data_IF_256854899595
#
_entry.id   IF_256854899595
#
_cell.length_a   1.000
_cell.length_b   1.000
_cell.length_c   1.000
_cell.angle_alpha   90.00
_cell.angle_beta   90.00
_cell.angle_gamma   90.00
#
_symmetry.space_group_name_H-M   'P 1'
#
loop_
_entity.id
_entity.type
_entity.pdbx_description
1 polymer ?
#
# COMPACT_ATOMS: atom_id res chain seq x y z
N UNK A 1 28.64 43.04 -39.45
CA UNK A 1 28.69 42.05 -39.83
C UNK A 1 28.12 40.75 -38.51
N UNK A 2 27.46 40.23 -37.89
CA UNK A 2 27.18 39.70 -36.96
C UNK A 2 28.02 39.26 -35.38
N UNK A 3 27.54 39.65 -34.86
CA UNK A 3 28.30 39.60 -33.33
C UNK A 3 27.56 37.52 -33.27
N UNK A 4 28.66 37.25 -32.51
CA UNK A 4 28.24 35.93 -32.14
C UNK A 4 27.63 35.46 -30.61
N UNK A 5 27.01 35.75 -30.36
CA UNK A 5 26.61 35.01 -28.93
C UNK A 5 26.46 33.53 -28.78
N UNK A 6 27.36 32.83 -28.31
CA UNK A 6 27.51 31.89 -27.61
C UNK A 6 26.55 31.54 -26.30
N UNK A 7 25.52 31.36 -27.41
CA UNK A 7 24.28 31.00 -25.37
C UNK A 7 25.14 29.56 -25.20
N UNK A 8 25.61 29.99 -23.74
CA UNK A 8 26.46 28.48 -22.94
C UNK A 8 24.86 28.24 -22.35
N UNK A 9 23.99 27.12 -23.06
CA UNK A 9 23.15 26.17 -22.66
C UNK A 9 23.67 24.92 -21.33
N UNK A 10 23.69 25.43 -20.27
CA UNK A 10 23.85 24.92 -19.28
C UNK A 10 23.00 24.03 -18.95
N UNK A 11 23.00 22.65 -19.57
CA UNK A 11 22.06 21.17 -19.28
C UNK A 11 22.14 21.36 -17.92
N UNK A 12 21.03 21.74 -16.89
CA UNK A 12 20.91 21.15 -15.48
C UNK A 12 20.51 19.56 -15.54
N UNK A 13 21.46 18.85 -15.83
CA UNK A 13 20.86 17.65 -15.24
C UNK A 13 21.26 17.08 -14.13
N UNK A 14 20.42 17.58 -12.81
CA UNK A 14 19.91 16.81 -11.75
C UNK A 14 20.61 15.24 -11.80
N UNK A 15 21.37 15.10 -11.71
CA UNK A 15 21.52 13.75 -10.90
C UNK A 15 21.85 13.66 -9.83
N UNK A 16 20.80 13.01 -9.12
CA UNK A 16 20.76 12.24 -7.78
C UNK A 16 22.10 12.20 -7.26
N UNK A 17 22.75 12.80 -5.96
CA UNK A 17 24.11 12.61 -5.90
C UNK A 17 24.23 10.83 -5.60
N UNK A 18 25.48 10.11 -6.18
CA UNK A 18 25.89 9.08 -6.59
C UNK A 18 25.09 8.21 -5.54
N UNK A 19 25.79 8.49 -4.30
CA UNK A 19 24.69 7.75 -3.40
C UNK A 19 23.86 7.60 -2.95
N UNK A 20 22.34 8.00 -3.37
CA UNK A 20 21.60 7.86 -3.21
C UNK A 20 20.70 6.98 -4.47
N UNK A 21 21.52 7.33 -5.52
CA UNK A 21 21.04 6.42 -6.56
C UNK A 21 21.76 4.88 -5.96
N UNK A 22 22.52 4.75 -5.41
CA UNK A 22 22.76 3.46 -4.64
C UNK A 22 21.90 2.61 -4.10
N UNK A 23 21.63 3.43 -3.16
CA UNK A 23 21.10 3.30 -2.22
C UNK A 23 19.49 2.63 -2.35
N UNK A 24 18.82 3.34 -3.16
CA UNK A 24 17.76 3.70 -4.03
C UNK A 24 17.67 2.25 -4.89
N UNK A 25 18.69 1.56 -5.58
CA UNK A 25 18.94 0.59 -6.49
C UNK A 25 19.38 -0.92 -5.56
N UNK A 26 19.64 -0.56 -3.92
CA UNK A 26 19.74 -1.92 -3.25
C UNK A 26 18.53 -2.11 -3.05
N UNK A 27 17.59 -1.15 -2.17
CA UNK A 27 16.22 -1.24 -1.52
C UNK A 27 15.39 -1.74 -2.71
N UNK A 28 15.46 -1.63 -3.61
CA UNK A 28 14.56 -1.98 -5.01
C UNK A 28 15.26 -3.34 -4.94
N UNK A 29 16.13 -3.70 -5.23
CA UNK A 29 16.94 -5.29 -5.83
C UNK A 29 16.19 -6.04 -4.50
N UNK A 30 16.45 -5.34 -3.39
CA UNK A 30 15.98 -6.05 -2.08
C UNK A 30 14.48 -6.67 -1.43
N UNK A 31 13.95 -5.48 -2.41
CA UNK A 31 12.31 -5.68 -2.43
C UNK A 31 11.75 -7.16 -3.55
N UNK A 32 12.70 -6.58 -4.54
CA UNK A 32 12.23 -7.81 -5.70
C UNK A 32 12.52 -8.71 -5.66
N UNK A 33 13.82 -9.27 -4.78
CA UNK A 33 14.27 -10.61 -4.01
C UNK A 33 12.87 -11.02 -3.16
N UNK A 34 12.47 -10.29 -2.11
CA UNK A 34 11.04 -10.71 -1.51
C UNK A 34 10.54 -10.72 -1.87
N UNK A 35 9.69 -10.23 -3.24
CA UNK A 35 8.84 -10.53 -4.07
C UNK A 35 9.28 -11.78 -4.79
N UNK A 36 10.09 -12.40 -5.24
CA UNK A 36 10.42 -13.51 -5.46
C UNK A 36 10.02 -14.59 -4.79
N UNK A 37 10.71 -14.49 -3.42
CA UNK A 37 11.10 -15.56 -2.34
C UNK A 37 9.94 -16.04 -1.04
N UNK A 38 9.16 -15.13 -1.18
CA UNK A 38 7.47 -15.78 -0.12
C UNK A 38 7.27 -17.14 -1.07
N UNK A 39 6.10 -17.77 -0.75
CA UNK A 39 5.93 -19.27 -1.05
C UNK A 39 5.18 -18.97 -2.33
N UNK A 40 6.20 -19.75 -3.66
CA UNK A 40 5.68 -19.57 -4.79
C UNK A 40 4.74 -19.33 -5.30
N UNK A 41 4.89 -18.29 -6.34
CA UNK A 41 3.32 -17.76 -7.04
C UNK A 41 2.46 -18.99 -7.60
N UNK A 42 3.37 -19.82 -7.78
CA UNK A 42 2.60 -20.93 -8.39
C UNK A 42 2.25 -22.23 -7.44
N UNK A 43 2.51 -22.12 -6.33
CA UNK A 43 1.48 -22.75 -5.31
C UNK A 43 0.30 -22.15 -4.90
N UNK A 44 0.06 -21.16 -5.07
CA UNK A 44 -0.46 -19.80 -4.83
C UNK A 44 -1.42 -19.85 -6.25
N UNK A 45 -0.96 -20.23 -7.17
CA UNK A 45 -1.73 -20.22 -8.60
C UNK A 45 -2.00 -21.58 -8.66
N UNK A 46 -1.63 -22.41 -8.09
CA UNK A 46 -1.62 -23.81 -8.41
C UNK A 46 -3.30 -24.24 -7.43
N UNK A 47 -3.22 -23.82 -6.33
CA UNK A 47 -4.45 -23.35 -5.54
C UNK A 47 -5.58 -22.61 -6.17
N UNK A 48 -4.88 -21.60 -7.04
CA UNK A 48 -6.38 -20.45 -7.89
C UNK A 48 -6.78 -21.27 -8.96
N UNK A 49 -6.08 -21.95 -10.02
CA UNK A 49 -6.12 -22.86 -11.12
C UNK A 49 -7.28 -23.91 -10.49
N UNK A 50 -7.23 -24.44 -8.95
CA UNK A 50 -8.61 -24.85 -8.34
C UNK A 50 -9.55 -23.97 -8.12
N UNK A 51 -9.54 -22.84 -8.81
CA UNK A 51 -10.81 -21.93 -8.89
C UNK A 51 -11.35 -21.71 -7.38
N UNK A 52 -10.39 -22.12 -6.39
CA UNK A 52 -11.03 -21.52 -4.99
C UNK A 52 -9.73 -20.54 -4.31
N UNK A 53 -10.23 -19.07 -4.26
CA UNK A 53 -9.30 -18.34 -3.40
C UNK A 53 -9.50 -18.90 -1.46
N UNK A 54 -8.45 -19.03 -0.60
CA UNK A 54 -8.68 -19.99 0.36
C UNK A 54 -9.80 -19.47 1.13
N UNK A 55 -9.59 -17.73 0.86
CA UNK A 55 -10.67 -16.87 1.72
C UNK A 55 -11.54 -16.45 0.87
N UNK A 56 -12.83 -16.68 1.07
CA UNK A 56 -14.28 -15.91 0.44
C UNK A 56 -14.47 -15.27 1.13
N UNK A 57 -14.67 -14.83 2.40
CA UNK A 57 -15.07 -13.30 3.09
C UNK A 57 -13.91 -12.73 3.76
N UNK A 58 -14.32 -11.89 4.17
CA UNK A 58 -13.50 -10.93 5.40
C UNK A 58 -13.03 -11.66 6.30
N UNK A 59 -14.23 -12.29 7.33
CA UNK A 59 -13.92 -12.96 8.22
C UNK A 59 -12.94 -14.53 8.25
N UNK A 60 -13.20 -14.77 7.30
CA UNK A 60 -11.88 -15.74 7.43
C UNK A 60 -10.43 -15.48 6.68
N UNK A 61 -10.52 -13.97 6.16
CA UNK A 61 -8.94 -13.45 5.74
C UNK A 61 -8.32 -13.01 6.68
N UNK A 62 -9.17 -12.49 7.93
CA UNK A 62 -8.66 -11.52 8.73
C UNK A 62 -7.90 -11.99 9.82
N UNK A 63 -7.92 -12.94 10.61
CA UNK A 63 -6.71 -13.97 11.09
C UNK A 63 -5.79 -14.10 10.64
N UNK A 64 -6.18 -14.34 9.47
CA UNK A 64 -4.65 -14.85 8.62
C UNK A 64 -3.79 -13.45 8.57
N UNK A 65 -4.49 -12.22 8.05
CA UNK A 65 -3.83 -10.84 7.92
C UNK A 65 -3.24 -10.53 9.03
N UNK A 66 -3.76 -10.48 9.82
CA UNK A 66 -3.05 -10.08 11.56
C UNK A 66 -2.03 -11.10 11.44
N UNK A 67 -1.76 -12.32 11.55
CA UNK A 67 -0.91 -13.22 11.61
C UNK A 67 0.55 -12.87 11.17
N UNK A 68 0.07 -11.97 9.63
CA UNK A 68 1.03 -11.33 8.74
C UNK A 68 1.81 -9.92 9.02
N UNK A 69 0.85 -9.62 9.78
CA UNK A 69 1.23 -8.35 11.33
C UNK A 69 1.28 -8.72 12.52
N UNK A 70 2.18 -9.49 12.56
CA UNK A 70 2.48 -10.41 14.59
C UNK A 70 3.39 -9.11 14.86
N UNK A 71 4.31 -7.92 14.44
CA UNK A 71 5.52 -7.64 14.83
C UNK A 71 4.38 -5.96 14.81
N UNK A 72 5.08 -5.21 16.26
CA UNK A 72 4.11 -3.69 16.65
C UNK A 72 4.66 -2.75 15.93
N UNK A 73 6.29 -2.88 15.18
CA UNK A 73 6.40 -1.98 13.57
C UNK A 73 5.92 -2.21 12.46
N UNK A 74 5.45 -3.15 12.31
CA UNK A 74 4.63 -3.54 11.16
C UNK A 74 3.03 -2.85 11.41
N UNK A 75 2.39 -3.53 12.49
CA UNK A 75 1.34 -2.73 12.34
C UNK A 75 1.32 -1.01 12.88
N UNK A 76 2.75 -0.72 13.73
CA UNK A 76 2.50 1.23 13.60
C UNK A 76 2.84 2.07 12.26
N UNK A 77 3.65 0.97 10.87
CA UNK A 77 3.63 1.76 10.19
C UNK A 77 2.03 1.94 9.10
N UNK A 78 1.38 0.73 8.97
CA UNK A 78 0.17 0.54 8.79
C UNK A 78 -0.77 1.71 9.61
N UNK A 79 -0.64 2.00 10.97
CA UNK A 79 -1.88 2.80 11.65
C UNK A 79 -1.12 4.16 11.31
N UNK A 80 0.32 4.59 10.59
CA UNK A 80 0.50 5.54 9.89
C UNK A 80 0.09 5.96 8.90
N UNK A 81 0.02 4.87 8.36
CA UNK A 81 -0.81 4.94 6.62
C UNK A 81 -2.10 4.74 6.32
N UNK A 82 -2.96 4.61 7.72
CA UNK A 82 -4.70 4.01 8.10
C UNK A 82 -5.02 5.77 8.61
N UNK A 83 -4.19 5.99 9.60
CA UNK A 83 -4.91 6.80 10.43
C UNK A 83 -5.89 7.16 11.05
N UNK A 84 -6.48 8.40 11.14
CA UNK A 84 -7.92 8.66 11.47
C UNK A 84 -8.87 8.35 10.29
N UNK A 85 -8.28 7.90 9.28
CA UNK A 85 -9.01 7.63 8.26
C UNK A 85 -9.90 6.26 8.18
N UNK A 86 -9.68 5.50 9.40
CA UNK A 86 -9.99 4.22 9.37
C UNK A 86 -11.46 4.27 10.80
N UNK A 87 -11.22 5.42 11.42
CA UNK A 87 -12.26 5.10 12.04
C UNK A 87 -12.84 5.98 11.80
N UNK A 88 -13.27 6.85 10.90
CA UNK A 88 -14.40 7.42 10.27
C UNK A 88 -15.19 6.35 9.22
N UNK A 89 -13.96 5.87 8.65
CA UNK A 89 -14.06 4.53 7.04
C UNK A 89 -15.23 3.30 7.79
N UNK A 90 -14.66 2.61 8.64
CA UNK A 90 -14.66 1.29 9.33
C UNK A 90 -15.91 1.20 9.65
N UNK A 91 -16.48 2.40 10.58
CA UNK A 91 -18.08 1.40 10.54
C UNK A 91 -19.27 1.78 9.40
N UNK A 92 -18.81 1.80 7.92
CA UNK A 92 -19.57 1.79 6.90
C UNK A 92 -19.45 0.04 6.45
N UNK A 93 -17.81 0.02 6.57
CA UNK A 93 -17.12 -1.27 5.61
C UNK A 93 -18.16 -2.75 7.12
N UNK A 94 -17.98 -2.12 8.04
CA UNK A 94 -18.29 -3.52 8.57
C UNK A 94 -19.78 -4.13 8.45
N UNK A 95 -20.54 -3.59 7.99
CA UNK A 95 -21.97 -4.49 7.97
C UNK A 95 -22.21 -4.38 6.59
N UNK A 96 -21.11 -5.26 5.60
CA UNK A 96 -21.30 -5.48 4.00
C UNK A 96 -20.33 -6.60 3.96
N UNK A 97 -20.86 -8.06 3.46
CA UNK A 97 -19.80 -8.68 3.50
C UNK A 97 -18.82 -9.33 2.59
N UNK A 98 -18.71 -8.61 1.34
CA UNK A 98 -17.83 -8.47 0.31
C UNK A 98 -17.05 -7.39 0.34
N UNK A 99 -17.31 -5.91 0.69
CA UNK A 99 -16.27 -4.88 0.92
C UNK A 99 -16.05 -4.00 -0.41
N UNK A 100 -16.77 -4.27 -1.74
CA UNK A 100 -16.11 -3.99 -2.97
C UNK A 100 -17.25 -2.60 -3.09
N UNK A 101 -17.94 -2.73 -2.45
CA UNK A 101 -19.28 -1.38 -2.60
C UNK A 101 -18.96 -0.04 -2.06
N UNK A 102 -18.09 -0.47 -0.62
CA UNK A 102 -17.62 0.50 0.00
C UNK A 102 -16.44 1.31 -0.06
N UNK A 103 -15.50 0.19 -1.18
CA UNK A 103 -13.78 0.83 -1.72
C UNK A 103 -14.50 1.42 -2.96
N UNK A 104 -15.39 0.98 -3.81
CA UNK A 104 -15.58 1.79 -4.94
C UNK A 104 -16.16 3.18 -4.15
N UNK A 105 -17.15 3.47 -3.37
CA UNK A 105 -17.85 4.74 -2.55
C UNK A 105 -16.48 5.67 -2.16
N UNK A 106 -15.51 4.70 -1.36
CA UNK A 106 -14.38 5.51 -0.35
C UNK A 106 -13.21 5.82 -2.21
N UNK A 107 -13.26 5.73 -2.82
CA UNK A 107 -12.22 6.03 -4.24
C UNK A 107 -12.94 6.87 -4.96
N UNK A 108 -14.30 6.60 -5.00
CA UNK A 108 -15.23 8.14 -5.30
C UNK A 108 -15.07 9.26 -4.81
N UNK A 109 -15.38 9.28 -3.54
CA UNK A 109 -15.14 10.36 -2.18
C UNK A 109 -14.07 11.21 -2.40
N UNK A 110 -12.36 10.34 -2.13
CA UNK A 110 -11.13 9.95 -2.33
C UNK A 110 -10.80 10.76 -3.90
N UNK A 111 -11.04 10.36 -4.83
CA UNK A 111 -11.10 11.08 -5.86
C UNK A 111 -12.10 12.91 -6.26
N UNK A 112 -12.74 12.74 -5.97
CA UNK A 112 -13.68 14.00 -5.86
C UNK A 112 -12.85 15.47 -4.82
N UNK A 113 -12.62 14.72 -3.57
CA UNK A 113 -12.71 15.41 -2.47
C UNK A 113 -10.61 15.76 -2.66
N UNK A 114 -10.01 15.02 -2.94
CA UNK A 114 -8.62 14.88 -3.45
C UNK A 114 -8.34 15.95 -4.82
N UNK A 115 -9.76 15.57 -6.08
CA UNK A 115 -9.66 16.77 -7.02
C UNK A 115 -9.58 18.37 -6.55
N UNK A 116 -10.56 18.59 -5.83
CA UNK A 116 -11.59 19.71 -5.15
C UNK A 116 -10.11 20.61 -4.29
N UNK A 117 -8.88 19.25 -3.56
CA UNK A 117 -8.04 19.82 -2.95
C UNK A 117 -6.59 20.43 -3.74
N UNK A 118 -6.38 19.20 -4.16
CA UNK A 118 -4.96 19.41 -5.16
C UNK A 118 -5.22 20.18 -6.20
N UNK A 119 -6.31 20.76 -7.03
CA UNK A 119 -7.25 21.04 -8.38
C UNK A 119 -5.95 20.05 -9.71
N UNK A 120 -5.52 18.40 -9.25
CA UNK A 120 -5.14 17.65 -10.41
C UNK A 120 -4.95 16.51 -9.97
N UNK A 121 -5.64 15.75 -11.08
CA UNK A 121 -6.03 14.35 -10.82
C UNK A 121 -4.73 13.86 -10.54
N UNK A 122 -3.70 13.83 -11.25
CA UNK A 122 -2.11 13.50 -11.00
C UNK A 122 -1.94 13.67 -9.83
N UNK A 123 -2.44 14.67 -8.78
CA UNK A 123 -1.46 14.69 -7.80
C UNK A 123 -2.23 13.72 -6.22
N UNK A 124 -4.01 13.67 -7.06
CA UNK A 124 -4.48 12.92 -6.36
C UNK A 124 -3.75 11.77 -5.90
N UNK A 125 -3.28 11.26 -6.51
CA UNK A 125 -2.93 9.61 -6.69
C UNK A 125 -1.93 9.44 -5.52
N UNK A 126 -0.79 10.66 -5.37
CA UNK A 126 0.44 10.33 -4.46
C UNK A 126 0.05 10.44 -3.10
N UNK A 127 -0.89 10.66 -2.30
CA UNK A 127 -1.14 10.16 -0.86
C UNK A 127 -1.48 8.57 -0.91
N UNK A 128 -2.36 8.22 -2.09
CA UNK A 128 -2.54 6.77 -1.79
C UNK A 128 -1.02 6.01 -2.44
N UNK A 129 -0.08 5.99 -2.99
CA UNK A 129 1.06 6.25 -3.29
C UNK A 129 1.78 5.89 -2.06
N UNK A 130 2.28 6.98 -1.13
CA UNK A 130 3.25 7.35 -0.63
C UNK A 130 2.49 6.88 1.03
N UNK A 131 1.29 7.00 0.87
CA UNK A 131 0.51 5.75 2.10
C UNK A 131 1.09 4.61 2.05
N UNK A 132 0.21 3.58 1.10
CA UNK A 132 0.83 2.16 0.42
C UNK A 132 2.47 1.79 0.72
N UNK A 133 3.36 2.75 -0.01
CA UNK A 133 4.98 2.51 0.37
C UNK A 133 5.36 2.51 1.56
N UNK A 134 4.48 3.28 2.54
CA UNK A 134 4.78 3.09 4.17
C UNK A 134 4.48 1.57 4.33
N UNK A 135 2.97 1.12 4.05
CA UNK A 135 3.12 0.04 4.98
C UNK A 135 3.67 -1.00 4.71
N UNK A 136 4.42 -1.21 3.34
CA UNK A 136 5.59 -1.79 2.52
C UNK A 136 6.56 -1.76 3.44
N UNK A 137 7.11 -1.02 3.91
CA UNK A 137 8.42 -1.17 4.45
C UNK A 137 7.89 -2.09 6.05
N UNK A 138 6.76 -2.21 6.46
CA UNK A 138 6.45 -3.13 7.65
C UNK A 138 6.92 -4.80 7.61
N UNK A 139 6.33 -4.87 6.16
CA UNK A 139 6.86 -6.40 5.63
C UNK A 139 7.89 -6.71 5.11
N UNK A 140 8.25 -5.82 4.05
CA UNK A 140 9.67 -6.08 4.05
C UNK A 140 10.69 -6.29 4.82
N UNK A 141 10.87 -5.00 5.57
CA UNK A 141 11.72 -4.69 6.36
C UNK A 141 11.94 -5.19 8.27
N UNK A 142 10.46 -5.55 8.26
CA UNK A 142 10.65 -6.45 9.72
C UNK A 142 9.74 -8.03 9.54
N UNK A 143 8.84 -7.95 9.16
CA UNK A 143 7.50 -9.26 8.70
C UNK A 143 8.61 -10.37 8.03
N UNK A 144 9.57 -9.48 6.74
CA UNK A 144 9.88 -10.64 5.90
C UNK A 144 9.13 -11.24 4.93
N UNK A 145 7.99 -10.68 4.54
CA UNK A 145 6.67 -11.47 4.09
C UNK A 145 6.30 -10.84 3.11
N UNK A 146 5.12 -11.15 1.78
CA UNK A 146 4.68 -10.59 1.06
C UNK A 146 3.37 -9.58 1.51
N UNK A 147 2.96 -8.78 1.42
CA UNK A 147 1.51 -8.10 1.51
C UNK A 147 0.82 -8.59 0.53
N UNK A 148 -0.05 -9.21 1.40
CA UNK A 148 -1.53 -9.95 0.92
C UNK A 148 -2.50 -9.02 -0.26
N UNK A 149 -2.06 -7.40 -0.18
CA UNK A 149 -2.60 -6.90 -1.53
C UNK A 149 -2.39 -7.27 -2.83
N UNK A 150 -1.32 -7.61 -2.77
CA UNK A 150 -1.17 -8.35 -4.69
C UNK A 150 -2.37 -9.66 -4.65
N UNK A 151 -2.80 -10.60 -4.08
CA UNK A 151 -3.91 -11.22 -3.84
C UNK A 151 -5.38 -11.02 -3.46
N UNK A 152 -5.29 -10.29 -2.87
CA UNK A 152 -6.72 -9.95 -1.82
C UNK A 152 -6.47 -8.03 -2.10
N UNK A 153 -6.55 -7.14 -2.77
CA UNK A 153 -6.67 -5.78 -2.16
C UNK A 153 -7.70 -5.59 -2.21
N UNK A 154 -8.91 -5.90 -2.07
CA UNK A 154 -9.59 -5.11 -1.31
C UNK A 154 -9.19 -5.65 0.18
N UNK A 155 -9.79 -6.99 0.53
CA UNK A 155 -9.54 -7.32 1.94
C UNK A 155 -8.38 -7.09 2.71
N UNK A 156 -7.21 -6.51 2.10
CA UNK A 156 -6.21 -5.97 2.58
C UNK A 156 -6.24 -4.35 2.99
N UNK A 157 -6.94 -3.58 2.10
CA UNK A 157 -7.29 -2.22 2.32
C UNK A 157 -7.86 -2.33 3.27
N UNK A 158 -9.25 -3.65 4.03
CA UNK A 158 -10.49 -3.47 4.58
C UNK A 158 -9.29 -3.72 5.69
N UNK A 159 -8.57 -4.91 6.09
CA UNK A 159 -7.61 -4.90 7.28
C UNK A 159 -6.46 -3.98 7.49
N UNK A 160 -6.46 -3.05 6.80
CA UNK A 160 -5.73 -2.36 7.34
C UNK A 160 -6.41 -1.12 8.21
N UNK A 161 -8.25 -0.74 7.66
CA UNK A 161 -8.88 -0.36 8.56
C UNK A 161 -9.04 -1.01 9.71
N UNK A 162 -9.54 -1.93 9.64
CA UNK A 162 -10.06 -2.91 10.36
C UNK A 162 -9.04 -2.81 12.13
N UNK A 163 -7.85 -3.40 11.22
CA UNK A 163 -6.78 -3.42 12.65
C UNK A 163 -6.43 -2.00 13.17
N UNK A 164 -6.67 -1.14 12.52
CA UNK A 164 -6.17 0.40 12.90
C UNK A 164 -7.43 1.02 14.44
N UNK A 165 -8.76 0.56 13.44
CA UNK A 165 -9.66 0.31 14.23
C UNK A 165 -9.67 -0.19 15.88
N UNK A 166 -9.54 -1.34 15.52
CA UNK A 166 -9.19 -2.36 16.73
C UNK A 166 -8.61 -2.16 17.67
N UNK A 167 -7.60 -1.49 17.06
CA UNK A 167 -6.30 -0.85 18.42
C UNK A 167 -6.86 0.40 18.75
N UNK A 168 -7.48 1.13 18.05
CA UNK A 168 -8.26 2.83 18.66
C UNK A 168 -9.22 2.06 19.76
N UNK A 169 -10.10 0.95 19.40
CA UNK A 169 -10.93 0.70 20.64
C UNK A 169 -10.68 0.13 22.02
N UNK A 170 -9.23 0.13 21.93
CA UNK A 170 -8.68 -1.18 22.92
C UNK A 170 -9.23 -2.58 23.34
N UNK A 171 -9.62 -3.23 21.30
CA UNK A 171 -9.96 -4.69 21.41
C UNK A 171 -8.80 -5.15 21.23
N UNK A 172 -8.48 -5.81 22.53
CA UNK A 172 -7.28 -6.49 22.79
C UNK A 172 -7.38 -7.18 21.36
N UNK A 173 -6.14 -7.33 20.40
CA UNK A 173 -5.58 -8.30 19.39
C UNK A 173 -5.34 -9.63 20.00
#
# INVERSE_FOLDING_TARGET
MAGETRSNVRKSHSLLPGGLFCTLMIVLASVVVQMRSSPPLNEYLSNTISSKKPYETFEQFYPHYLREHSQQTTRLWHYVAGGLSAYSVMPFFRHLSNGLGEVGVFFIVYLIGGKLITRSYKKVFLPLLLGYSFAWIGHFFYEHNKPATFIYPTFSLMGDFRMVYDAIRKQTI
#
